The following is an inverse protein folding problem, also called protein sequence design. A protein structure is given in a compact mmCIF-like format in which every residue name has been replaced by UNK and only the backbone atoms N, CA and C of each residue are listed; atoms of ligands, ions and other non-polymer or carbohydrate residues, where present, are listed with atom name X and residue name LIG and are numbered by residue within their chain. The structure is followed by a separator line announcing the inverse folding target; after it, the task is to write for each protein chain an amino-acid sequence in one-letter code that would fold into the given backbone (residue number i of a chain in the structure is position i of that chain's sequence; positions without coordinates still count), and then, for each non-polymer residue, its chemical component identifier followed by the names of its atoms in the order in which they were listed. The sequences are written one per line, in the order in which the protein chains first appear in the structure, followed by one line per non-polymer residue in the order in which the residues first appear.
data_IF_471145927139
#
_entry.id   IF_471145927139
#
_cell.length_a   1.000
_cell.length_b   1.000
_cell.length_c   1.000
_cell.angle_alpha   90.00
_cell.angle_beta   90.00
_cell.angle_gamma   90.00
#
_symmetry.space_group_name_H-M   'P 1'
#
loop_
_entity.id
_entity.type
_entity.pdbx_description
1 polymer ?
#
# COMPACT_ATOMS: atom_id res chain seq x y z
N UNK A 1 -32.94 12.34 36.11
CA UNK A 1 -32.26 11.18 35.78
C UNK A 1 -31.88 10.91 34.27
N UNK A 2 -32.33 10.97 33.37
CA UNK A 2 -31.66 10.45 32.24
C UNK A 2 -30.88 11.72 31.27
N UNK A 3 -30.64 12.60 31.79
CA UNK A 3 -29.40 13.41 31.51
C UNK A 3 -28.03 13.38 31.40
N UNK A 4 -27.98 12.78 33.02
CA UNK A 4 -26.64 11.83 33.14
C UNK A 4 -25.89 11.05 32.74
N UNK A 5 -26.78 9.97 32.55
CA UNK A 5 -26.35 8.83 31.64
C UNK A 5 -26.26 9.01 30.17
N UNK A 6 -26.43 10.23 29.53
CA UNK A 6 -25.73 10.81 27.90
C UNK A 6 -24.40 11.24 28.65
N UNK A 7 -24.39 12.13 29.46
CA UNK A 7 -23.15 12.72 30.13
C UNK A 7 -21.96 11.74 30.01
N UNK A 8 -22.34 10.83 31.20
CA UNK A 8 -21.38 9.75 31.18
C UNK A 8 -21.04 9.34 29.90
N UNK A 9 -21.69 8.57 28.71
CA UNK A 9 -21.46 7.89 28.04
C UNK A 9 -20.41 8.81 26.78
N UNK A 10 -20.73 10.39 26.73
CA UNK A 10 -19.65 10.78 26.22
C UNK A 10 -18.14 11.32 27.23
N UNK A 11 -18.42 11.32 28.52
CA UNK A 11 -17.18 11.34 29.35
C UNK A 11 -16.18 9.74 28.57
N UNK A 12 -16.80 8.80 28.69
CA UNK A 12 -16.60 7.45 28.69
C UNK A 12 -15.72 7.38 27.18
N UNK A 13 -16.73 7.83 26.12
CA UNK A 13 -16.42 7.64 24.97
C UNK A 13 -15.07 8.56 24.25
N UNK A 14 -15.12 9.58 25.23
CA UNK A 14 -13.96 10.78 25.23
C UNK A 14 -12.45 10.37 25.96
N UNK A 15 -12.77 9.72 27.01
CA UNK A 15 -12.14 8.79 27.98
C UNK A 15 -10.92 7.01 26.82
N UNK A 16 -12.12 6.84 26.31
CA UNK A 16 -11.71 5.66 25.23
C UNK A 16 -10.65 6.33 24.13
N UNK A 17 -10.86 7.33 23.65
CA UNK A 17 -10.77 8.07 22.27
C UNK A 17 -8.88 8.56 22.44
N UNK A 18 -8.95 8.92 24.11
CA UNK A 18 -7.49 9.23 24.70
C UNK A 18 -6.52 8.06 24.91
N UNK A 19 -7.09 6.79 25.19
CA UNK A 19 -6.23 5.84 24.83
C UNK A 19 -5.71 4.95 23.34
N UNK A 20 -6.24 5.63 22.58
CA UNK A 20 -6.04 4.66 21.13
C UNK A 20 -4.66 5.81 20.77
N UNK A 21 -4.21 6.72 20.83
CA UNK A 21 -3.25 7.22 20.60
C UNK A 21 -2.01 6.77 20.83
N UNK A 22 -1.64 5.50 21.69
CA UNK A 22 -0.76 4.81 22.18
C UNK A 22 -0.35 3.72 21.37
N UNK A 23 -1.27 3.30 20.26
CA UNK A 23 -0.96 1.38 19.69
C UNK A 23 -1.13 1.69 18.54
N UNK A 24 -1.13 2.96 17.55
CA UNK A 24 -0.77 2.68 16.40
C UNK A 24 -2.01 2.30 15.69
N UNK A 25 -2.91 2.18 15.54
CA UNK A 25 -4.09 1.58 14.71
C UNK A 25 -5.17 2.47 13.99
N UNK A 26 -5.36 2.99 13.20
CA UNK A 26 -6.38 4.00 12.88
C UNK A 26 -7.85 3.74 13.25
N UNK A 27 -8.31 4.37 13.95
CA UNK A 27 -9.35 4.79 14.71
C UNK A 27 -10.77 4.68 13.99
N UNK A 28 -10.57 4.24 12.20
CA UNK A 28 -11.57 4.80 11.19
C UNK A 28 -12.74 4.05 11.50
N UNK A 29 -12.58 2.17 11.78
CA UNK A 29 -13.85 1.12 12.11
C UNK A 29 -14.78 1.74 13.06
N UNK A 30 -14.35 2.19 13.96
CA UNK A 30 -15.20 2.15 15.30
C UNK A 30 -15.87 3.32 15.59
N UNK A 31 -15.79 4.11 15.02
CA UNK A 31 -16.42 5.11 14.52
C UNK A 31 -17.60 5.64 13.66
N UNK A 32 -17.36 4.67 12.99
CA UNK A 32 -18.65 4.63 11.67
C UNK A 32 -19.75 3.40 12.44
N UNK A 33 -18.66 2.62 13.55
CA UNK A 33 -19.93 1.81 14.03
C UNK A 33 -20.92 2.32 15.21
N UNK A 34 -20.19 3.48 15.76
CA UNK A 34 -20.83 4.59 16.82
C UNK A 34 -21.91 5.39 16.11
N UNK A 35 -21.43 6.12 15.33
CA UNK A 35 -22.49 6.83 14.54
C UNK A 35 -23.68 5.87 13.77
N UNK A 36 -23.37 4.75 13.23
CA UNK A 36 -24.92 4.06 13.04
C UNK A 36 -25.31 3.60 14.27
N UNK A 37 -25.11 3.31 15.59
CA UNK A 37 -25.77 3.19 16.47
C UNK A 37 -26.61 4.44 17.15
N UNK A 38 -25.66 5.14 17.29
CA UNK A 38 -26.38 6.22 17.45
C UNK A 38 -27.39 7.49 16.46
N UNK A 39 -27.71 6.61 15.29
CA UNK A 39 -28.39 7.23 14.37
C UNK A 39 -29.38 6.31 14.54
N UNK A 40 -29.44 5.10 14.46
CA UNK A 40 -30.73 4.32 15.02
C UNK A 40 -31.77 4.53 16.28
N UNK A 41 -30.79 5.12 17.46
CA UNK A 41 -31.05 5.95 19.09
C UNK A 41 -32.68 6.58 18.60
N UNK A 42 -31.97 7.66 17.80
CA UNK A 42 -32.54 8.86 17.52
C UNK A 42 -34.19 8.31 16.48
N UNK A 43 -33.94 7.76 15.83
CA UNK A 43 -35.30 7.42 14.31
C UNK A 43 -36.35 6.65 15.92
N UNK A 44 -35.76 5.92 16.82
CA UNK A 44 -36.47 5.03 16.94
C UNK A 44 -37.94 5.78 18.24
N UNK A 45 -37.63 6.68 18.76
CA UNK A 45 -38.15 7.73 19.69
C UNK A 45 -39.13 8.66 18.92
N UNK A 46 -39.49 8.30 17.82
CA UNK A 46 -40.25 10.04 16.91
C UNK A 46 -41.62 9.27 16.59
N UNK A 47 -41.67 8.06 16.64
CA UNK A 47 -42.56 6.89 16.44
C UNK A 47 -43.86 6.87 16.99
N UNK A 48 -44.27 7.24 18.21
CA UNK A 48 -45.14 6.87 19.23
C UNK A 48 -46.98 7.93 19.42
N UNK A 49 -47.12 8.44 18.17
CA UNK A 49 -48.62 9.19 18.00
C UNK A 49 -49.23 8.29 18.00
N UNK A 50 -50.51 8.12 19.08
CA UNK A 50 -51.59 6.89 18.92
C UNK A 50 -52.68 7.42 18.22
N UNK A 51 -53.08 7.05 17.51
CA UNK A 51 -54.44 7.31 16.77
C UNK A 51 -55.44 6.47 16.87
N UNK A 52 -56.59 7.20 17.89
CA UNK A 52 -57.38 6.80 18.48
C UNK A 52 -59.04 6.77 17.23
N UNK A 53 -59.22 6.19 16.36
CA UNK A 53 -60.38 5.70 15.61
C UNK A 53 -61.78 5.87 16.56
N UNK A 54 -62.37 6.81 16.00
CA UNK A 54 -64.06 6.02 16.26
C UNK A 54 -64.60 6.63 15.02
N UNK A 55 -65.85 5.67 14.54
CA UNK A 55 -66.32 5.92 13.49
C UNK A 55 -67.59 6.22 13.96
N UNK A 56 -68.23 6.98 12.53
CA UNK A 56 -69.30 6.74 12.12
C UNK A 56 -71.04 8.10 12.92
N UNK A 57 -71.80 8.55 12.05
CA UNK A 57 -71.93 8.72 10.37
C UNK A 57 -72.61 10.25 10.70
N UNK A 58 -72.95 10.78 9.65
CA UNK A 58 -73.85 12.11 9.08
C UNK A 58 -75.01 12.28 9.31
N UNK A 59 -75.13 13.72 9.44
CA UNK A 59 -76.69 14.00 9.38
C UNK A 59 -76.29 16.16 8.83
N UNK A 60 -76.91 16.59 8.49
CA UNK A 60 -76.93 17.93 7.66
C UNK A 60 -77.13 19.07 8.42
N UNK A 61 -76.49 20.51 7.62
CA UNK A 61 -76.88 21.88 7.10
C UNK A 61 -77.21 22.65 8.24
N UNK A 62 -76.74 23.60 8.71
CA UNK A 62 -77.29 25.18 8.66
C UNK A 62 -76.75 26.35 9.63
N UNK A 63 -76.35 27.40 8.99
CA UNK A 63 -76.47 28.66 9.76
C UNK A 63 -75.93 29.14 10.90
N UNK A 64 -74.77 30.14 10.85
CA UNK A 64 -74.82 31.44 11.10
C UNK A 64 -75.22 31.78 12.83
N UNK A 65 -74.29 32.11 13.49
CA UNK A 65 -74.04 33.15 14.47
C UNK A 65 -73.00 33.94 15.29
N UNK A 66 -72.46 34.61 15.20
CA UNK A 66 -71.59 35.26 16.20
C UNK A 66 -71.03 34.96 17.21
N UNK A 67 -69.99 35.64 18.03
CA UNK A 67 -69.53 36.08 18.63
C UNK A 67 -68.86 35.46 20.39
N UNK A 68 -67.69 35.30 21.08
CA UNK A 68 -67.15 35.71 21.62
C UNK A 68 -66.09 34.11 23.25
N UNK A 69 -65.36 34.61 23.44
CA UNK A 69 -64.19 34.54 23.25
C UNK A 69 -62.96 33.12 23.60
N UNK A 70 -62.43 32.50 23.07
CA UNK A 70 -61.56 31.76 23.02
C UNK A 70 -60.64 31.38 24.38
N UNK A 71 -60.96 31.17 25.32
CA UNK A 71 -60.73 30.84 26.96
C UNK A 71 -59.41 29.81 26.63
N UNK A 72 -58.40 30.34 26.89
CA UNK A 72 -56.37 29.65 26.67
C UNK A 72 -57.32 28.22 27.71
N UNK A 73 -57.27 27.11 27.45
CA UNK A 73 -57.28 26.04 28.32
C UNK A 73 -56.23 25.79 28.80
N UNK A 74 -56.00 26.35 30.10
CA UNK A 74 -54.87 25.99 30.66
C UNK A 74 -55.03 24.94 31.40
N UNK A 75 -54.21 23.96 31.10
CA UNK A 75 -54.09 22.55 31.11
C UNK A 75 -53.44 22.50 32.99
N UNK A 76 -53.69 22.73 33.99
CA UNK A 76 -53.80 22.11 35.38
C UNK A 76 -52.97 21.39 35.47
N UNK A 77 -51.63 21.58 36.36
CA UNK A 77 -50.86 20.52 37.17
C UNK A 77 -51.04 20.51 38.58
N UNK A 78 -51.34 19.22 38.96
CA UNK A 78 -51.10 18.54 40.15
C UNK A 78 -49.68 18.35 40.90
N UNK A 79 -50.06 18.41 42.19
CA UNK A 79 -48.64 18.16 42.98
C UNK A 79 -48.62 16.24 43.20
N UNK A 80 -47.58 15.80 42.73
CA UNK A 80 -47.17 14.52 42.68
C UNK A 80 -47.61 14.03 44.30
N UNK A 81 -47.28 14.82 45.54
CA UNK A 81 -47.05 14.29 46.79
C UNK A 81 -48.37 14.44 47.29
N UNK A 82 -48.99 15.75 46.75
CA UNK A 82 -50.38 16.10 47.85
C UNK A 82 -51.45 16.13 47.21
N UNK A 83 -51.09 16.09 45.57
CA UNK A 83 -52.51 15.93 44.71
C UNK A 83 -53.37 17.32 44.74
N UNK A 84 -52.72 18.50 45.37
CA UNK A 84 -53.05 19.63 45.32
C UNK A 84 -52.81 20.66 43.94
N UNK A 85 -53.42 21.35 43.69
CA UNK A 85 -53.06 21.94 42.55
C UNK A 85 -51.35 23.07 42.22
N UNK A 86 -50.84 23.00 41.35
CA UNK A 86 -49.81 23.89 41.46
C UNK A 86 -50.22 24.95 40.69
N UNK A 87 -50.19 26.38 41.79
CA UNK A 87 -49.88 28.04 41.51
C UNK A 87 -48.89 28.56 40.01
N UNK A 88 -49.71 28.54 38.92
CA UNK A 88 -49.20 28.91 37.94
C UNK A 88 -48.18 30.47 37.95
N UNK A 89 -48.13 31.24 38.52
CA UNK A 89 -47.71 32.36 39.07
C UNK A 89 -46.55 31.87 39.98
N UNK A 90 -47.09 31.29 41.32
CA UNK A 90 -45.70 31.11 42.33
C UNK A 90 -45.00 29.82 42.13
N UNK A 91 -45.26 29.38 41.03
CA UNK A 91 -45.22 27.94 40.95
C UNK A 91 -44.52 26.98 42.26
N UNK A 92 -45.45 27.45 43.15
CA UNK A 92 -45.84 26.43 44.14
C UNK A 92 -47.03 25.19 44.58
N UNK A 93 -47.09 24.58 45.04
CA UNK A 93 -47.77 23.86 45.51
C UNK A 93 -48.97 23.95 46.49
N UNK A 94 -50.07 24.74 46.29
CA UNK A 94 -51.33 25.15 47.03
C UNK A 94 -51.46 24.44 48.18
N UNK A 95 -50.80 22.93 48.49
CA UNK A 95 -50.93 22.07 49.50
C UNK A 95 -49.68 22.08 50.14
N UNK A 96 -48.70 21.74 49.57
CA UNK A 96 -47.42 21.58 50.51
C UNK A 96 -46.21 22.35 50.63
N UNK A 97 -46.90 23.60 49.55
CA UNK A 97 -45.36 24.50 49.84
C UNK A 97 -44.28 24.20 48.43
N UNK A 98 -43.96 23.29 48.30
CA UNK A 98 -43.03 22.55 47.15
C UNK A 98 -43.08 23.54 45.89
N UNK A 99 -41.52 24.10 45.37
CA UNK A 99 -41.55 24.95 44.38
C UNK A 99 -41.35 23.82 43.23
N UNK A 100 -42.09 23.98 42.47
CA UNK A 100 -41.28 23.13 41.19
C UNK A 100 -40.81 23.94 39.68
N UNK A 101 -39.73 23.87 39.33
CA UNK A 101 -38.80 24.41 38.48
C UNK A 101 -39.08 24.23 37.23
N UNK A 102 -39.21 25.19 36.05
CA UNK A 102 -40.21 24.77 35.08
C UNK A 102 -38.50 24.78 34.06
N UNK A 103 -38.20 23.09 33.65
CA UNK A 103 -37.40 23.40 32.52
C UNK A 103 -38.02 23.22 31.18
N UNK A 104 -37.53 24.63 30.60
CA UNK A 104 -38.07 24.56 29.20
C UNK A 104 -37.39 24.18 27.74
N UNK A 105 -37.75 22.57 28.12
CA UNK A 105 -36.74 22.37 27.11
C UNK A 105 -36.81 22.31 25.25
N UNK A 106 -37.90 23.09 25.12
CA UNK A 106 -38.13 24.15 23.81
C UNK A 106 -36.92 24.73 23.73
N UNK A 107 -36.69 26.15 24.69
CA UNK A 107 -35.63 26.90 24.77
C UNK A 107 -34.33 26.01 24.71
N UNK A 108 -33.92 25.34 25.79
CA UNK A 108 -33.04 24.37 25.71
C UNK A 108 -32.36 23.99 24.54
N UNK A 109 -33.46 23.45 23.95
CA UNK A 109 -32.83 22.79 22.74
C UNK A 109 -32.98 24.08 21.33
N UNK A 110 -33.29 25.39 21.53
CA UNK A 110 -33.19 26.03 20.70
C UNK A 110 -32.04 26.89 20.77
N UNK A 111 -31.25 26.94 21.82
CA UNK A 111 -29.59 27.29 21.62
C UNK A 111 -28.39 26.53 21.70
N UNK A 112 -29.09 24.84 22.12
CA UNK A 112 -27.81 23.91 22.52
C UNK A 112 -27.47 23.33 21.29
N UNK A 113 -28.72 23.30 20.21
CA UNK A 113 -28.82 22.75 19.06
C UNK A 113 -27.50 23.61 18.24
N UNK A 114 -27.49 24.72 17.75
CA UNK A 114 -26.65 25.56 17.00
C UNK A 114 -25.02 24.87 17.34
N UNK A 115 -25.07 25.34 18.75
CA UNK A 115 -23.80 25.07 19.40
C UNK A 115 -22.98 23.78 19.15
N UNK A 116 -23.74 22.92 19.33
CA UNK A 116 -23.61 21.25 18.62
C UNK A 116 -22.93 21.15 17.80
N UNK A 117 -24.31 21.70 16.89
CA UNK A 117 -23.26 21.81 15.71
C UNK A 117 -21.93 22.47 14.64
N UNK A 118 -21.61 23.08 15.81
CA UNK A 118 -20.67 24.36 15.42
C UNK A 118 -19.18 23.12 16.04
N UNK A 119 -19.34 23.02 17.06
CA UNK A 119 -18.35 21.58 17.86
C UNK A 119 -18.32 21.01 16.78
N UNK A 120 -19.69 19.95 16.41
CA UNK A 120 -18.85 18.71 15.58
C UNK A 120 -18.42 19.41 13.99
N UNK A 121 -18.86 20.57 13.84
CA UNK A 121 -18.15 20.79 12.47
C UNK A 121 -16.77 21.30 12.62
N UNK A 122 -16.46 21.87 13.56
CA UNK A 122 -14.90 22.10 13.87
C UNK A 122 -14.23 20.33 14.39
N UNK A 123 -15.21 19.75 15.04
CA UNK A 123 -14.05 18.30 14.97
C UNK A 123 -13.73 17.44 13.48
N UNK A 124 -14.58 17.72 12.55
CA UNK A 124 -14.70 16.82 11.60
C UNK A 124 -14.17 17.62 10.80
N UNK A 125 -13.61 19.19 10.47
CA UNK A 125 -12.47 19.93 9.95
C UNK A 125 -11.12 19.33 10.77
N UNK A 126 -11.00 18.92 11.64
CA UNK A 126 -9.61 18.57 12.60
C UNK A 126 -9.44 17.08 12.23
N UNK A 127 -10.90 16.59 11.98
CA UNK A 127 -10.33 15.19 11.47
C UNK A 127 -9.71 15.03 10.08
N UNK A 128 -10.19 15.98 9.12
CA UNK A 128 -10.24 15.90 8.01
C UNK A 128 -8.64 16.48 7.21
N UNK A 129 -7.97 17.60 8.40
CA UNK A 129 -6.29 17.34 8.25
C UNK A 129 -5.60 16.74 8.94
N UNK A 130 -6.02 15.99 9.62
CA UNK A 130 -5.51 14.63 9.98
C UNK A 130 -5.17 13.73 9.29
N UNK A 131 -6.40 13.25 8.72
CA UNK A 131 -6.31 12.38 7.65
C UNK A 131 -5.55 12.84 6.32
N UNK A 132 -5.47 13.72 5.73
CA UNK A 132 -4.74 14.27 4.57
C UNK A 132 -3.10 14.41 4.95
N UNK A 133 -2.64 14.58 5.95
CA UNK A 133 -1.09 14.30 6.76
C UNK A 133 -0.89 12.89 6.48
N UNK A 134 -1.54 11.86 7.14
CA UNK A 134 -1.59 10.68 6.78
C UNK A 134 -1.76 10.04 5.44
N UNK A 135 -2.40 10.11 4.77
CA UNK A 135 -2.28 10.81 2.92
C UNK A 135 -1.14 10.19 2.35
N UNK A 136 -0.80 11.68 2.79
CA UNK A 136 0.53 12.21 1.89
C UNK A 136 1.95 11.36 2.07
N UNK A 137 2.14 11.09 3.77
CA UNK A 137 3.07 10.04 4.35
C UNK A 137 2.69 8.89 3.44
N UNK A 138 1.70 8.11 3.15
CA UNK A 138 1.41 7.28 2.94
C UNK A 138 1.91 7.14 1.62
N UNK A 139 1.17 8.32 0.36
CA UNK A 139 1.99 8.43 -0.92
C UNK A 139 3.00 8.28 -1.25
N UNK A 140 4.23 9.33 -0.05
CA UNK A 140 5.58 8.97 -0.33
C UNK A 140 6.47 7.86 0.09
N UNK A 141 5.68 6.91 0.44
CA UNK A 141 5.85 5.66 1.10
C UNK A 141 5.70 4.68 -0.64
N UNK A 142 4.54 4.95 -1.04
CA UNK A 142 4.65 4.29 -2.45
C UNK A 142 5.61 4.82 -3.61
N UNK A 143 5.78 6.25 -3.69
CA UNK A 143 6.80 6.60 -4.93
C UNK A 143 8.02 5.88 -4.34
N UNK A 144 8.60 5.89 -3.17
CA UNK A 144 9.66 5.05 -2.40
C UNK A 144 10.21 3.58 -3.24
N UNK A 145 9.04 3.26 -3.33
CA UNK A 145 8.43 1.35 -3.57
C UNK A 145 8.53 1.31 -5.08
N UNK A 146 7.70 2.52 -5.56
CA UNK A 146 8.06 2.70 -7.20
C UNK A 146 9.57 2.70 -8.00
N UNK A 147 10.06 3.46 -7.10
CA UNK A 147 11.90 3.95 -7.51
C UNK A 147 12.78 2.52 -7.53
N UNK A 148 11.89 2.02 -6.03
CA UNK A 148 12.95 0.71 -6.04
C UNK A 148 12.74 -0.45 -6.89
N UNK A 149 11.54 -0.56 -7.19
CA UNK A 149 11.09 -0.72 -8.36
C UNK A 149 11.78 -0.92 -9.58
N UNK A 150 11.94 0.24 -10.38
CA UNK A 150 12.30 0.75 -11.10
C UNK A 150 14.15 0.32 -11.32
N UNK A 151 14.42 0.27 -9.84
CA UNK A 151 16.20 0.25 -9.81
C UNK A 151 16.63 -1.63 -9.90
N UNK A 152 15.14 -1.71 -9.21
CA UNK A 152 15.27 -3.87 -9.67
C UNK A 152 15.35 -4.18 -11.03
N UNK A 153 14.09 -3.45 -11.66
CA UNK A 153 14.16 -3.74 -13.30
C UNK A 153 15.41 -3.41 -13.87
N UNK A 154 16.05 -2.44 -13.73
CA UNK A 154 17.51 -2.13 -14.21
C UNK A 154 18.56 -2.76 -14.21
N UNK A 155 18.63 -3.61 -12.62
CA UNK A 155 19.86 -4.13 -12.64
C UNK A 155 19.33 -5.84 -13.20
N UNK A 156 17.95 -6.17 -13.08
CA UNK A 156 18.11 -6.95 -13.84
C UNK A 156 17.95 -7.42 -15.21
N UNK A 157 17.61 -6.15 -16.04
CA UNK A 157 18.23 -6.00 -17.67
C UNK A 157 19.18 -6.01 -18.02
N UNK A 158 20.39 -5.30 -16.34
CA UNK A 158 22.08 -5.37 -16.63
C UNK A 158 22.16 -7.02 -16.67
N UNK A 159 21.49 -7.75 -15.66
CA UNK A 159 22.46 -9.21 -15.38
C UNK A 159 22.02 -9.61 -16.69
N UNK A 160 20.71 -9.50 -16.97
CA UNK A 160 20.40 -10.44 -18.38
C UNK A 160 21.57 -10.07 -19.93
N UNK A 161 21.67 -8.66 -19.71
CA UNK A 161 22.69 -8.53 -20.95
C UNK A 161 23.92 -8.93 -20.63
N UNK A 162 24.52 -8.87 -19.38
CA UNK A 162 25.72 -9.14 -18.63
C UNK A 162 25.89 -10.83 -19.12
N UNK A 163 24.80 -11.34 -18.98
CA UNK A 163 24.79 -13.11 -19.22
C UNK A 163 24.85 -13.57 -20.62
N UNK A 164 24.05 -12.91 -21.33
CA UNK A 164 24.17 -13.32 -22.70
C UNK A 164 25.38 -12.87 -23.35
N UNK A 165 26.24 -11.63 -22.74
CA UNK A 165 27.57 -11.11 -23.62
C UNK A 165 28.72 -12.45 -22.87
N UNK A 166 28.37 -12.76 -21.95
CA UNK A 166 28.95 -14.17 -21.23
C UNK A 166 28.99 -15.38 -21.73
N UNK A 167 28.17 -15.47 -22.09
CA UNK A 167 27.21 -16.66 -23.14
C UNK A 167 27.98 -16.72 -24.95
N UNK A 168 28.21 -15.69 -25.14
CA UNK A 168 28.99 -15.18 -26.39
C UNK A 168 30.09 -15.06 -26.20
N UNK A 169 30.77 -14.70 -25.13
CA UNK A 169 32.26 -15.08 -25.09
C UNK A 169 33.01 -16.27 -24.79
N UNK A 170 31.85 -17.28 -24.72
CA UNK A 170 31.91 -18.59 -23.86
C UNK A 170 32.13 -19.57 -25.39
N UNK A 171 31.09 -19.52 -26.12
CA UNK A 171 30.92 -20.01 -27.54
C UNK A 171 32.25 -19.33 -28.12
N UNK A 172 32.71 -18.04 -28.25
CA UNK A 172 33.95 -18.11 -28.96
C UNK A 172 35.26 -18.50 -28.01
N UNK A 173 34.88 -18.44 -27.15
CA UNK A 173 36.35 -19.17 -26.63
C UNK A 173 36.58 -20.83 -27.04
N UNK A 174 35.34 -21.43 -27.02
CA UNK A 174 35.21 -23.03 -27.04
C UNK A 174 35.45 -22.82 -29.28
N UNK A 175 35.06 -22.26 -30.05
CA UNK A 175 35.22 -21.90 -31.14
C UNK A 175 37.06 -21.56 -31.25
N UNK A 176 38.01 -20.73 -30.40
CA UNK A 176 39.07 -20.76 -30.88
C UNK A 176 39.71 -21.76 -29.95
N UNK A 177 39.68 -22.51 -29.10
CA UNK A 177 39.77 -23.75 -28.63
C UNK A 177 39.95 -24.50 -29.52
N UNK A 178 39.05 -25.01 -29.98
CA UNK A 178 39.25 -26.36 -31.44
C UNK A 178 39.95 -25.71 -32.47
N UNK A 179 40.02 -24.58 -32.81
CA UNK A 179 40.89 -23.76 -33.80
C UNK A 179 42.30 -24.35 -33.58
N UNK A 180 43.09 -23.52 -31.60
CA UNK A 180 43.74 -24.11 -31.35
C UNK A 180 44.36 -25.53 -31.16
N UNK A 181 43.47 -26.23 -30.73
CA UNK A 181 43.28 -27.69 -31.23
C UNK A 181 43.68 -28.92 -32.49
N UNK A 182 42.87 -28.05 -33.47
CA UNK A 182 43.33 -28.46 -34.63
C UNK A 182 44.47 -28.02 -35.22
N UNK A 183 45.13 -26.63 -35.16
CA UNK A 183 46.62 -26.40 -35.51
C UNK A 183 47.42 -26.83 -34.77
N UNK A 184 47.41 -27.39 -33.36
CA UNK A 184 48.44 -27.93 -32.64
C UNK A 184 48.44 -29.14 -33.24
N UNK A 185 47.40 -30.16 -33.56
CA UNK A 185 47.26 -31.04 -34.03
C UNK A 185 48.14 -31.52 -35.21
N UNK A 186 47.75 -30.07 -36.69
CA UNK A 186 48.78 -29.94 -37.99
C UNK A 186 49.99 -29.67 -37.12
N UNK A 187 50.39 -29.18 -36.35
CA UNK A 187 51.67 -28.47 -36.49
C UNK A 187 52.67 -29.94 -35.64
N UNK A 188 52.16 -30.85 -34.52
CA UNK A 188 52.69 -31.93 -34.32
C UNK A 188 53.25 -32.78 -35.17
N UNK A 189 51.74 -32.96 -36.20
CA UNK A 189 52.37 -33.98 -37.30
C UNK A 189 53.21 -33.45 -37.99
N UNK A 190 53.22 -32.27 -38.75
CA UNK A 190 54.58 -31.35 -39.02
C UNK A 190 56.04 -31.68 -38.30
N UNK A 191 55.80 -31.62 -37.26
CA UNK A 191 56.84 -31.80 -36.48
C UNK A 191 57.65 -32.91 -36.44
N UNK A 192 56.70 -34.33 -36.13
CA UNK A 192 56.86 -35.80 -36.44
C UNK A 192 57.65 -35.70 -37.94
N UNK A 193 56.56 -35.48 -39.14
CA UNK A 193 56.90 -36.43 -40.28
C UNK A 193 57.76 -34.98 -41.34
N UNK A 194 58.09 -33.97 -40.83
CA UNK A 194 58.69 -32.82 -41.66
C UNK A 194 60.28 -32.99 -41.54
N UNK A 195 60.66 -32.71 -42.29
CA UNK A 195 62.51 -32.50 -42.09
C UNK A 195 62.34 -31.60 -42.84
N UNK A 196 63.59 -30.53 -42.88
CA UNK A 196 64.28 -29.72 -43.58
C UNK A 196 65.96 -29.32 -43.78
N UNK A 197 65.77 -28.96 -45.46
CA UNK A 197 67.19 -29.11 -45.79
C UNK A 197 67.12 -27.67 -46.61
N UNK A 198 68.70 -27.36 -46.01
CA UNK A 198 69.49 -25.93 -46.69
C UNK A 198 69.71 -26.12 -47.55
N UNK A 199 69.66 -25.24 -48.21
CA UNK A 199 70.82 -25.10 -49.66
C UNK A 199 72.09 -25.29 -49.60
N UNK A 200 72.54 -26.64 -50.36
CA UNK A 200 73.94 -26.87 -50.16
C UNK A 200 73.97 -28.23 -49.23
N UNK A 201 73.21 -28.18 -48.55
CA UNK A 201 73.72 -28.60 -47.19
C UNK A 201 72.95 -30.36 -47.86
N UNK A 202 73.81 -31.73 -47.11
CA UNK A 202 73.72 -33.00 -47.52
C UNK A 202 73.28 -33.44 -46.20
N UNK A 203 72.46 -32.80 -45.16
CA UNK A 203 71.92 -33.24 -44.26
C UNK A 203 70.43 -32.55 -44.21
N UNK A 204 69.23 -33.21 -43.21
CA UNK A 204 68.07 -32.92 -42.99
C UNK A 204 68.05 -32.97 -41.26
N UNK A 205 67.09 -31.98 -41.00
CA UNK A 205 67.36 -30.76 -39.97
C UNK A 205 65.87 -31.32 -39.41
N UNK A 206 65.30 -31.34 -38.10
CA UNK A 206 64.42 -30.98 -37.21
C UNK A 206 63.84 -29.33 -37.37
N UNK A 207 62.46 -29.24 -37.34
CA UNK A 207 62.22 -27.65 -37.02
C UNK A 207 62.89 -27.04 -35.64
N UNK A 208 63.26 -25.28 -35.82
CA UNK A 208 64.52 -25.25 -34.92
C UNK A 208 65.62 -25.48 -34.31
N UNK A 209 66.03 -26.32 -35.15
CA UNK A 209 67.56 -26.95 -35.04
C UNK A 209 68.53 -25.61 -35.54
N UNK A 210 69.25 -25.23 -34.61
CA UNK A 210 70.33 -24.18 -35.05
C UNK A 210 71.51 -24.26 -36.07
N UNK A 211 71.80 -25.42 -36.46
CA UNK A 211 72.44 -25.77 -37.83
C UNK A 211 71.84 -25.93 -39.10
N UNK A 212 70.45 -25.76 -38.83
CA UNK A 212 70.19 -25.60 -39.92
C UNK A 212 70.18 -24.23 -40.60
N UNK A 213 70.64 -24.21 -42.12
CA UNK A 213 70.98 -23.13 -42.98
C UNK A 213 69.97 -22.56 -43.48
N UNK A 214 69.50 -21.52 -42.87
CA UNK A 214 67.98 -20.75 -43.47
C UNK A 214 68.05 -19.66 -44.51
N UNK A 215 69.61 -19.15 -44.77
CA UNK A 215 70.30 -18.28 -46.08
C UNK A 215 69.69 -18.42 -47.36
N UNK A 216 68.66 -19.09 -47.70
CA UNK A 216 68.19 -19.81 -49.26
C UNK A 216 67.41 -20.91 -49.45
N UNK A 217 66.90 -20.88 -50.58
CA UNK A 217 65.62 -22.25 -50.28
C UNK A 217 65.97 -23.53 -49.41
N UNK A 218 64.43 -23.74 -48.90
CA UNK A 218 64.40 -24.62 -48.05
C UNK A 218 64.06 -25.51 -49.11
N UNK A 219 64.33 -27.10 -48.82
CA UNK A 219 63.72 -28.00 -49.33
C UNK A 219 62.84 -28.80 -48.16
N UNK A 220 61.81 -29.14 -47.91
CA UNK A 220 60.43 -29.59 -47.30
C UNK A 220 60.56 -31.30 -47.53
N UNK A 221 60.63 -31.89 -46.79
CA UNK A 221 60.52 -34.19 -47.33
C UNK A 221 59.95 -34.20 -45.94
N UNK A 222 59.49 -35.59 -46.05
CA UNK A 222 59.46 -36.95 -44.91
C UNK A 222 61.08 -37.18 -44.76
N UNK A 223 61.25 -37.47 -43.57
CA UNK A 223 62.52 -38.24 -42.99
C UNK A 223 62.93 -39.82 -44.09
N UNK A 224 61.63 -40.04 -44.95
CA UNK A 224 62.29 -41.40 -45.28
C UNK A 224 62.58 -41.02 -46.79
N UNK A 225 62.15 -39.82 -47.12
CA UNK A 225 61.94 -39.58 -48.61
C UNK A 225 63.47 -38.68 -48.67
N UNK A 226 63.11 -38.21 -47.67
CA UNK A 226 65.31 -37.39 -47.13
C UNK A 226 66.34 -38.50 -47.49
N UNK A 227 65.98 -39.78 -47.01
CA UNK A 227 66.75 -40.87 -47.00
C UNK A 227 67.05 -41.35 -48.49
N UNK A 228 66.22 -41.40 -48.84
CA UNK A 228 66.17 -41.92 -50.37
C UNK A 228 66.62 -41.02 -51.45
N UNK A 229 66.46 -40.10 -51.49
CA UNK A 229 67.47 -38.87 -51.85
C UNK A 229 68.60 -39.04 -51.48
N UNK A 230 69.06 -39.58 -50.62
CA UNK A 230 70.82 -39.20 -50.15
C UNK A 230 71.14 -38.76 -49.24
N UNK A 231 70.12 -37.80 -48.82
CA UNK A 231 70.66 -37.13 -47.48
C UNK A 231 70.37 -37.29 -46.37
N UNK A 232 71.33 -36.94 -45.36
CA UNK A 232 71.65 -37.96 -43.92
C UNK A 232 70.81 -37.45 -42.84
N UNK A 233 70.34 -37.42 -41.75
CA UNK A 233 70.15 -37.35 -40.37
C UNK A 233 71.35 -36.20 -39.75
N UNK A 234 70.89 -34.95 -39.49
CA UNK A 234 71.74 -34.17 -38.79
C UNK A 234 71.72 -34.69 -37.18
N UNK A 235 72.99 -34.97 -36.62
CA UNK A 235 73.59 -35.85 -35.58
C UNK A 235 72.73 -35.37 -34.12
N UNK A 236 72.38 -33.92 -34.12
CA UNK A 236 72.50 -32.89 -33.12
C UNK A 236 70.69 -32.90 -33.27
N UNK A 237 70.06 -32.26 -34.18
CA UNK A 237 68.27 -32.72 -33.95
C UNK A 237 67.57 -34.18 -34.49
N UNK A 238 67.94 -34.85 -35.19
CA UNK A 238 67.72 -36.22 -35.44
C UNK A 238 68.06 -37.54 -34.74
N UNK A 239 68.45 -37.24 -33.41
CA UNK A 239 68.85 -38.13 -32.45
C UNK A 239 67.20 -39.16 -32.43
#
# INVERSE_FOLDING_TARGET
MKIAGIIMIVFDALAWIGGYMKTGIPPMGLIYILLLLGGIALIANSGKGKQRIQNHPNVKTLTVQNEKPHTFRQVSRFCKRCGSQIDTETKKCTGCGKQYPYFNEKLFWRVFTPVICIVLAIVIILQCSNNQLWINAYNEQLDKLDDLQKTIDIQADKISRLKEDVDSKSSIIYSYQGQVEALQTKANALDWYAVFIGKGSNTYHKYGCNHLITGGSILVFNSENAKAQGYKPCPYCCK
#
